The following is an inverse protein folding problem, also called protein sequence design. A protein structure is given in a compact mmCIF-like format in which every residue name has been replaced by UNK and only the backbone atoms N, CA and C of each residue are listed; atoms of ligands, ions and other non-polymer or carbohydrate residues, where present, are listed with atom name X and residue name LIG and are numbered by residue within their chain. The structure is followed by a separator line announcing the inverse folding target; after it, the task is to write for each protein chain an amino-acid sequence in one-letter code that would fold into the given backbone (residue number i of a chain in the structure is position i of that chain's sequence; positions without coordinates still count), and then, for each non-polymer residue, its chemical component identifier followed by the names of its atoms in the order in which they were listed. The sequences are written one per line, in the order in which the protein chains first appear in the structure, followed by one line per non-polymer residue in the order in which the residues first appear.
data_IF_570105318759
#
_entry.id   IF_570105318759
#
_cell.length_a   1.000
_cell.length_b   1.000
_cell.length_c   1.000
_cell.angle_alpha   90.00
_cell.angle_beta   90.00
_cell.angle_gamma   90.00
#
_symmetry.space_group_name_H-M   'P 1'
#
loop_
_entity.id
_entity.type
_entity.pdbx_description
1 polymer ?
#
# COMPACT_ATOMS: atom_id res chain seq x y z
N UNK A 1 -32.64 8.62 -45.63
CA UNK A 1 -31.57 7.40 -44.72
C UNK A 1 -30.74 8.60 -43.78
N UNK A 2 -31.67 7.53 -42.56
CA UNK A 2 -31.23 8.28 -41.10
C UNK A 2 -29.61 7.89 -40.49
N UNK A 3 -28.91 8.42 -40.43
CA UNK A 3 -27.23 8.01 -40.15
C UNK A 3 -27.35 8.28 -38.50
N UNK A 4 -27.58 7.09 -37.67
CA UNK A 4 -27.73 6.39 -36.52
C UNK A 4 -25.76 6.49 -36.25
N UNK A 5 -25.44 7.64 -35.11
CA UNK A 5 -24.55 7.87 -34.33
C UNK A 5 -24.31 6.98 -33.26
N UNK A 6 -23.48 5.99 -33.23
CA UNK A 6 -23.43 5.02 -32.32
C UNK A 6 -22.96 5.54 -31.29
N UNK A 7 -23.15 6.28 -30.09
CA UNK A 7 -22.78 6.25 -28.74
C UNK A 7 -22.06 5.83 -28.00
N UNK A 8 -20.65 5.37 -28.29
CA UNK A 8 -19.94 3.95 -27.44
C UNK A 8 -19.62 4.82 -26.23
N UNK A 9 -20.60 4.00 -25.49
CA UNK A 9 -20.86 4.11 -23.97
C UNK A 9 -19.20 3.76 -23.56
N UNK A 10 -18.69 5.26 -23.13
CA UNK A 10 -17.42 4.67 -22.75
C UNK A 10 -17.91 3.55 -21.18
N UNK A 11 -17.74 2.22 -21.32
CA UNK A 11 -17.70 1.76 -19.80
C UNK A 11 -16.38 2.31 -18.69
N UNK A 12 -16.26 3.28 -17.89
CA UNK A 12 -15.77 3.29 -16.67
C UNK A 12 -15.62 1.94 -16.49
N UNK A 13 -14.13 1.61 -16.70
CA UNK A 13 -13.62 0.50 -15.93
C UNK A 13 -13.51 0.69 -14.41
N UNK A 14 -14.19 -0.18 -13.54
CA UNK A 14 -14.21 0.27 -12.06
C UNK A 14 -13.38 0.13 -11.65
N UNK A 15 -13.21 1.08 -10.50
CA UNK A 15 -12.37 1.66 -9.85
C UNK A 15 -11.72 0.66 -8.99
N UNK A 16 -9.98 0.69 -8.80
CA UNK A 16 -9.59 -0.65 -7.86
C UNK A 16 -10.62 -1.25 -6.79
N UNK A 17 -10.83 -2.71 -6.81
CA UNK A 17 -11.48 -2.65 -5.58
C UNK A 17 -10.81 -4.30 -5.26
N UNK A 18 -10.57 -3.51 -3.82
CA UNK A 18 -9.71 -4.74 -3.05
C UNK A 18 -10.34 -4.52 -1.40
N UNK A 19 -10.26 -6.03 -0.93
CA UNK A 19 -10.66 -6.21 0.30
C UNK A 19 -9.12 -7.00 0.97
N UNK A 20 -8.80 -6.00 1.47
CA UNK A 20 -7.18 -6.43 2.79
C UNK A 20 -7.49 -7.46 3.84
N UNK A 21 -9.03 -7.83 3.79
CA UNK A 21 -9.18 -8.90 4.82
C UNK A 21 -8.76 -10.14 4.13
N UNK A 22 -9.29 -10.41 2.90
CA UNK A 22 -9.66 -11.56 2.09
C UNK A 22 -8.11 -11.49 1.60
N UNK A 23 -8.24 -10.42 0.52
CA UNK A 23 -6.22 -10.24 0.16
C UNK A 23 -6.87 -10.67 -1.84
N UNK A 24 -8.35 -9.89 -1.78
CA UNK A 24 -9.13 -10.49 -2.68
C UNK A 24 -9.40 -8.93 -3.74
N UNK A 25 -9.48 -8.73 -5.15
CA UNK A 25 -10.09 -7.69 -5.52
C UNK A 25 -9.85 -7.74 -7.41
N UNK A 26 -9.78 -6.50 -7.77
CA UNK A 26 -9.43 -5.87 -9.18
C UNK A 26 -8.67 -5.15 -9.19
N UNK A 27 -7.75 -4.72 -9.85
CA UNK A 27 -6.69 -3.24 -10.37
C UNK A 27 -7.19 -3.49 -11.92
N UNK A 28 -7.49 -2.33 -12.50
CA UNK A 28 -7.89 -2.13 -13.58
C UNK A 28 -6.93 -1.56 -14.79
N UNK A 29 -6.52 -1.72 -15.95
CA UNK A 29 -5.28 -1.41 -16.92
C UNK A 29 -5.00 0.22 -16.74
N UNK A 30 -6.23 1.05 -16.17
CA UNK A 30 -6.53 2.17 -16.33
C UNK A 30 -5.70 2.82 -15.02
N UNK A 31 -6.02 2.01 -14.02
CA UNK A 31 -5.63 2.55 -12.51
C UNK A 31 -4.07 2.58 -12.97
N UNK A 32 -3.35 1.09 -13.07
CA UNK A 32 -1.78 1.24 -13.11
C UNK A 32 -1.24 2.23 -14.11
N UNK A 33 -1.78 2.44 -15.45
CA UNK A 33 -1.58 3.51 -16.40
C UNK A 33 -1.45 4.58 -15.69
N UNK A 34 -2.87 4.97 -14.71
CA UNK A 34 -2.61 6.53 -13.89
C UNK A 34 -1.47 6.68 -13.28
N UNK A 35 -1.30 5.46 -12.21
CA UNK A 35 -0.18 5.73 -11.27
C UNK A 35 1.20 5.95 -11.55
N UNK A 36 1.62 4.72 -12.98
CA UNK A 36 2.84 5.17 -13.76
C UNK A 36 2.91 6.01 -14.42
N UNK A 37 1.72 6.81 -14.78
CA UNK A 37 2.13 8.14 -16.00
C UNK A 37 2.31 7.18 -17.50
N UNK A 38 1.58 5.65 -17.36
CA UNK A 38 2.06 5.30 -18.57
C UNK A 38 0.91 5.16 -20.09
N UNK A 39 1.57 5.10 -20.87
CA UNK A 39 0.54 4.60 -22.81
C UNK A 39 -0.28 3.47 -22.33
N UNK A 40 -0.89 3.12 -23.02
CA UNK A 40 -1.47 1.54 -23.14
C UNK A 40 -0.44 0.43 -23.92
N UNK A 41 0.34 1.18 -24.36
CA UNK A 41 1.70 0.58 -25.41
C UNK A 41 2.68 0.12 -24.20
N UNK A 42 2.99 1.22 -23.55
CA UNK A 42 4.04 0.69 -22.24
C UNK A 42 3.52 -0.07 -21.28
N UNK A 43 2.12 0.08 -21.45
CA UNK A 43 1.63 -0.89 -20.18
C UNK A 43 1.50 -2.31 -20.71
N UNK A 44 1.69 -2.51 -21.90
CA UNK A 44 1.69 -4.10 -22.94
C UNK A 44 2.71 -4.76 -23.04
N UNK A 45 3.89 -3.80 -22.99
CA UNK A 45 5.30 -4.51 -22.67
C UNK A 45 5.47 -4.98 -21.21
N UNK A 46 4.86 -3.64 -20.38
CA UNK A 46 5.64 -4.17 -18.74
C UNK A 46 4.54 -4.62 -18.28
N UNK A 47 3.40 -5.12 -18.20
CA UNK A 47 1.99 -5.78 -17.77
C UNK A 47 3.02 -7.15 -17.47
N UNK A 48 3.59 -7.98 -18.13
CA UNK A 48 4.30 -9.39 -17.71
C UNK A 48 4.89 -9.06 -16.41
N UNK A 49 5.73 -8.38 -15.81
CA UNK A 49 6.74 -8.01 -14.79
C UNK A 49 6.13 -7.18 -13.44
N UNK A 50 4.43 -6.86 -13.37
CA UNK A 50 4.00 -6.46 -12.18
C UNK A 50 3.66 -7.36 -11.23
N UNK A 51 4.38 -6.60 -9.88
CA UNK A 51 4.05 -7.25 -9.13
C UNK A 51 3.26 -6.71 -8.03
N UNK A 52 2.05 -6.90 -7.70
CA UNK A 52 1.41 -6.87 -6.58
C UNK A 52 1.54 -6.94 -5.07
N UNK A 53 1.19 -6.17 -4.18
CA UNK A 53 1.44 -6.56 -3.06
C UNK A 53 0.25 -5.52 -2.23
N UNK A 54 0.08 -6.32 -0.38
CA UNK A 54 -0.21 -5.56 0.06
C UNK A 54 0.80 -5.35 1.21
N UNK A 55 1.16 -4.04 1.56
CA UNK A 55 1.38 -3.41 2.71
C UNK A 55 0.79 -3.34 4.03
N UNK A 56 0.83 -3.78 5.15
CA UNK A 56 0.06 -3.31 6.39
C UNK A 56 1.11 -2.71 7.44
N UNK A 57 0.50 -1.93 8.23
CA UNK A 57 1.23 -1.31 9.70
C UNK A 57 0.36 -1.56 10.64
N UNK A 58 0.34 -1.56 11.89
CA UNK A 58 -0.23 -0.93 13.07
C UNK A 58 1.17 0.08 14.02
N UNK A 59 0.70 1.50 13.40
CA UNK A 59 1.68 2.32 14.38
C UNK A 59 1.05 2.67 15.86
N UNK A 60 1.38 2.72 17.07
CA UNK A 60 1.22 3.61 18.15
C UNK A 60 2.01 4.61 17.57
N UNK A 61 0.66 5.75 18.53
CA UNK A 61 1.35 6.80 18.73
C UNK A 61 1.63 7.31 20.48
N UNK A 62 3.02 7.91 20.74
CA UNK A 62 3.28 7.86 22.10
C UNK A 62 3.97 9.72 22.36
N UNK A 63 3.47 9.91 23.75
CA UNK A 63 3.98 11.27 24.03
C UNK A 63 5.19 10.01 24.82
N UNK A 64 6.44 11.03 24.85
CA UNK A 64 7.69 10.42 25.57
C UNK A 64 8.48 11.79 25.86
N UNK A 65 9.38 11.49 27.42
CA UNK A 65 10.13 12.45 28.17
C UNK A 65 11.15 11.88 28.07
N UNK A 66 12.22 12.31 28.24
CA UNK A 66 13.70 12.22 28.45
C UNK A 66 14.11 13.18 29.51
N UNK A 67 13.53 13.54 30.09
CA UNK A 67 14.06 14.56 31.14
C UNK A 67 13.83 16.57 30.58
N UNK A 68 14.13 16.34 29.37
CA UNK A 68 13.47 17.89 28.87
C UNK A 68 12.38 18.06 28.23
N UNK A 69 11.34 18.22 29.10
CA UNK A 69 9.74 17.72 27.98
C UNK A 69 9.58 16.75 27.55
N UNK A 70 8.45 16.79 27.13
CA UNK A 70 7.64 15.70 26.10
C UNK A 70 7.38 15.74 24.43
N UNK A 71 7.73 14.88 23.63
CA UNK A 71 7.45 14.73 22.42
C UNK A 71 6.53 13.68 21.91
N UNK A 72 6.59 13.95 20.81
CA UNK A 72 5.38 12.59 20.16
C UNK A 72 7.04 11.68 19.33
N UNK A 73 6.23 10.28 19.88
CA UNK A 73 7.17 9.58 18.80
C UNK A 73 5.64 8.26 18.18
N UNK A 74 6.01 8.04 16.80
CA UNK A 74 5.72 7.03 16.18
C UNK A 74 6.24 5.88 16.69
N UNK A 75 6.03 4.67 17.04
CA UNK A 75 6.15 3.38 17.32
C UNK A 75 5.50 2.69 16.03
N UNK A 76 6.57 1.78 15.06
CA UNK A 76 5.57 0.73 13.98
C UNK A 76 6.13 -0.33 14.66
N UNK A 77 4.51 -0.45 15.24
CA UNK A 77 4.80 -2.11 16.37
C UNK A 77 4.17 -3.27 15.22
N UNK A 78 3.72 -2.98 14.24
CA UNK A 78 3.57 -4.36 13.65
C UNK A 78 3.20 -3.75 12.36
N UNK A 79 4.11 -4.57 11.30
CA UNK A 79 4.31 -3.94 9.82
C UNK A 79 4.17 -5.34 9.16
N UNK A 80 4.47 -5.73 7.43
CA UNK A 80 4.76 -6.38 6.82
C UNK A 80 4.08 -6.12 5.35
N UNK A 81 4.43 -7.32 4.65
CA UNK A 81 4.13 -7.28 3.17
C UNK A 81 3.33 -8.73 2.78
N UNK A 82 2.62 -8.59 2.04
CA UNK A 82 2.10 -10.10 1.44
C UNK A 82 2.55 -9.61 -0.23
N UNK A 83 2.99 -10.49 -0.90
CA UNK A 83 2.92 -11.13 -2.15
C UNK A 83 1.83 -11.48 -3.06
N UNK A 84 0.76 -10.87 -3.42
CA UNK A 84 -0.30 -10.99 -4.17
C UNK A 84 -0.69 -11.72 -4.81
N UNK A 85 -1.04 -12.92 -5.36
CA UNK A 85 -1.75 -13.79 -6.58
C UNK A 85 -2.22 -13.52 -7.08
N UNK A 86 -1.96 -12.64 -8.74
CA UNK A 86 -2.74 -12.09 -10.09
C UNK A 86 -3.10 -12.75 -11.13
N UNK A 87 -3.86 -12.71 -11.65
CA UNK A 87 -4.40 -13.17 -12.68
C UNK A 87 -4.45 -12.03 -13.68
N UNK A 88 -3.96 -11.77 -14.78
CA UNK A 88 -3.93 -10.82 -15.61
C UNK A 88 -5.16 -11.21 -16.60
N UNK A 89 -6.32 -10.29 -16.91
CA UNK A 89 -7.66 -10.33 -17.83
C UNK A 89 -7.85 -9.77 -19.03
N UNK A 90 -7.84 -10.43 -20.24
CA UNK A 90 -8.34 -9.65 -21.50
C UNK A 90 -8.31 -10.62 -22.41
N UNK A 91 -8.23 -10.30 -23.60
CA UNK A 91 -8.01 -10.87 -24.65
C UNK A 91 -6.84 -11.55 -25.42
N UNK A 92 -6.30 -11.85 -26.70
CA UNK A 92 -5.46 -11.59 -27.06
C UNK A 92 -4.54 -10.92 -27.41
N UNK A 93 -3.25 -10.75 -26.80
CA UNK A 93 -2.56 -9.53 -26.38
C UNK A 93 -3.00 -8.20 -26.02
N UNK A 94 -4.31 -8.27 -25.28
CA UNK A 94 -4.77 -7.00 -24.64
C UNK A 94 -4.62 -7.42 -23.48
N UNK A 95 -4.20 -6.70 -22.24
CA UNK A 95 -4.76 -6.90 -20.82
C UNK A 95 -5.74 -5.47 -20.43
N UNK A 96 -6.50 -6.15 -19.84
CA UNK A 96 -7.66 -4.76 -19.50
C UNK A 96 -7.62 -4.84 -17.67
N UNK A 97 -6.69 -5.88 -17.14
CA UNK A 97 -6.49 -5.84 -15.86
C UNK A 97 -6.06 -6.74 -15.12
N UNK A 98 -6.12 -6.93 -13.79
CA UNK A 98 -5.78 -8.20 -12.83
C UNK A 98 -6.62 -8.41 -11.67
N UNK A 99 -6.64 -9.53 -11.63
CA UNK A 99 -7.91 -9.71 -10.68
C UNK A 99 -6.61 -10.58 -9.69
N UNK A 100 -7.27 -10.51 -8.15
CA UNK A 100 -6.46 -10.61 -7.22
C UNK A 100 -7.21 -11.68 -6.50
N UNK A 101 -6.39 -12.91 -6.40
CA UNK A 101 -7.30 -14.06 -5.88
C UNK A 101 -6.55 -14.45 -4.66
N UNK A 102 -5.92 -13.56 -3.40
CA UNK A 102 -5.37 -13.70 -2.60
C UNK A 102 -3.67 -13.38 -1.99
N UNK A 103 -3.01 -13.95 -1.07
CA UNK A 103 -1.66 -14.05 -0.82
C UNK A 103 -0.82 -15.10 -1.37
N UNK A 104 0.43 -15.14 -2.16
CA UNK A 104 1.25 -16.43 -2.38
C UNK A 104 2.45 -16.22 -1.13
N UNK A 105 2.26 -15.08 -0.54
CA UNK A 105 3.58 -15.24 0.65
C UNK A 105 3.60 -13.65 1.54
N UNK A 106 4.17 -14.15 2.28
CA UNK A 106 4.28 -12.88 3.50
C UNK A 106 5.16 -12.74 4.26
N UNK A 107 6.07 -11.75 5.29
CA UNK A 107 6.68 -11.42 5.76
C UNK A 107 6.51 -10.09 6.94
N UNK A 108 6.63 -10.48 7.83
CA UNK A 108 5.93 -9.57 8.98
C UNK A 108 7.18 -9.20 10.15
N UNK A 109 7.36 -7.92 10.93
CA UNK A 109 8.01 -7.94 11.69
C UNK A 109 6.92 -7.19 12.54
N UNK A 110 7.65 -7.06 13.77
CA UNK A 110 7.20 -6.26 15.31
C UNK A 110 8.72 -5.65 15.50
N UNK A 111 8.17 -4.74 16.72
CA UNK A 111 9.02 -3.83 17.41
C UNK A 111 8.72 -3.39 18.75
N UNK A 112 9.63 -2.95 19.18
CA UNK A 112 9.59 -3.06 20.82
C UNK A 112 9.21 -1.46 21.45
N UNK A 113 8.29 -1.60 21.76
CA UNK A 113 7.85 0.11 22.10
C UNK A 113 8.78 0.61 23.13
N UNK A 114 8.33 2.41 23.02
CA UNK A 114 9.07 2.96 23.84
C UNK A 114 9.04 2.99 25.40
N UNK A 115 10.30 2.50 25.87
CA UNK A 115 10.00 2.32 27.62
C UNK A 115 10.84 3.18 28.44
N UNK A 116 10.80 3.29 29.52
CA UNK A 116 11.70 4.02 30.50
C UNK A 116 13.01 3.06 30.50
N UNK A 117 13.83 3.44 30.66
CA UNK A 117 15.28 3.13 30.55
C UNK A 117 15.85 3.14 28.88
N UNK A 118 15.20 2.95 28.50
CA UNK A 118 16.11 2.70 26.37
C UNK A 118 16.00 4.22 26.40
N UNK A 119 17.06 4.23 25.42
CA UNK A 119 17.89 5.58 24.66
C UNK A 119 17.14 6.42 24.00
N UNK A 120 17.27 7.78 24.78
CA UNK A 120 16.34 8.43 24.37
C UNK A 120 16.02 8.73 22.55
N UNK A 121 15.30 8.69 21.77
CA UNK A 121 15.07 8.78 20.46
C UNK A 121 15.21 9.84 19.60
N UNK A 122 15.64 11.42 20.40
CA UNK A 122 15.79 12.23 19.81
C UNK A 122 17.10 13.11 21.03
N UNK A 123 18.09 13.19 19.97
CA UNK A 123 19.17 14.02 20.12
C UNK A 123 18.84 15.43 21.04
N UNK A 124 19.70 16.20 22.44
CA UNK A 124 19.40 16.92 22.85
C UNK A 124 18.41 16.85 24.12
N UNK A 125 17.57 16.22 24.02
CA UNK A 125 16.15 15.93 24.79
C UNK A 125 16.71 15.19 25.99
N UNK A 126 17.85 14.58 26.41
CA UNK A 126 17.96 14.01 27.89
C UNK A 126 19.17 12.33 27.16
N UNK A 127 19.35 11.37 27.85
CA UNK A 127 20.06 10.05 27.45
C UNK A 127 19.09 9.03 27.21
N UNK A 128 18.51 8.82 28.37
CA UNK A 128 17.23 7.91 28.68
C UNK A 128 15.88 8.73 28.68
N UNK A 129 14.77 7.62 27.99
CA UNK A 129 13.75 8.13 28.23
C UNK A 129 13.02 7.53 29.47
N UNK A 130 12.61 8.85 30.74
CA UNK A 130 11.84 8.47 31.70
C UNK A 130 10.62 8.22 31.88
N UNK A 131 9.90 8.83 30.72
CA UNK A 131 8.69 8.26 30.86
C UNK A 131 8.22 8.19 29.10
N UNK A 132 7.06 7.18 28.86
CA UNK A 132 6.50 6.50 27.86
C UNK A 132 5.04 6.61 28.20
N UNK A 133 3.91 7.36 27.34
CA UNK A 133 2.53 7.52 27.40
C UNK A 133 1.99 7.06 25.92
N UNK A 134 1.57 5.68 25.60
CA UNK A 134 0.25 5.60 24.54
C UNK A 134 -0.31 6.59 24.53
N UNK A 135 -1.00 7.32 23.43
CA UNK A 135 -1.62 8.37 22.84
C UNK A 135 -3.00 7.43 22.32
N UNK A 136 -2.81 7.04 21.38
CA UNK A 136 -3.52 6.13 20.23
C UNK A 136 -2.40 4.87 19.39
N UNK A 137 -3.01 4.62 18.62
CA UNK A 137 -3.29 3.27 17.69
C UNK A 137 -3.63 3.75 16.59
N UNK A 138 -3.13 3.22 15.53
CA UNK A 138 -3.72 3.56 13.94
C UNK A 138 -2.98 2.22 13.42
N UNK A 139 -4.42 1.39 12.77
CA UNK A 139 -3.47 0.46 11.48
C UNK A 139 -3.90 1.26 9.99
N UNK A 140 -3.67 1.02 9.56
CA UNK A 140 -3.82 1.03 7.68
C UNK A 140 -3.31 0.07 6.79
N UNK A 141 -3.33 -0.04 6.18
CA UNK A 141 -2.61 -1.12 4.66
C UNK A 141 -2.87 -0.40 3.48
N UNK A 142 -1.79 -0.80 2.18
CA UNK A 142 -1.78 0.15 1.17
C UNK A 142 -1.65 -1.46 0.22
N UNK A 143 -2.11 -0.86 -1.17
CA UNK A 143 -2.40 -2.25 -2.38
C UNK A 143 -1.39 -1.04 -3.13
N UNK A 144 -0.29 -1.67 -3.72
CA UNK A 144 0.44 -1.02 -4.56
C UNK A 144 0.98 -2.41 -5.56
N UNK A 145 1.47 -1.32 -6.27
CA UNK A 145 2.08 -2.17 -7.59
C UNK A 145 3.78 -1.69 -7.86
N UNK A 146 4.59 -2.77 -8.14
CA UNK A 146 5.72 -2.53 -8.93
C UNK A 146 6.04 -3.12 -10.03
N UNK A 147 6.82 -2.22 -11.01
CA UNK A 147 7.24 -2.82 -11.76
C UNK A 147 9.05 -1.89 -11.96
N UNK A 148 10.12 -3.34 -11.94
CA UNK A 148 11.19 -3.04 -11.60
C UNK A 148 11.39 -2.64 -10.05
N UNK A 149 12.31 -1.64 -10.40
CA UNK A 149 12.53 -0.62 -8.68
C UNK A 149 11.79 0.23 -8.82
N UNK A 150 10.64 0.73 -9.44
CA UNK A 150 9.52 1.70 -9.35
C UNK A 150 8.17 0.74 -8.43
N UNK A 151 7.92 1.38 -7.50
CA UNK A 151 6.92 1.48 -6.75
C UNK A 151 5.77 2.75 -7.05
N UNK A 152 4.58 1.97 -7.31
CA UNK A 152 3.08 3.06 -6.91
C UNK A 152 2.25 2.59 -5.97
N UNK A 153 1.41 3.20 -5.51
CA UNK A 153 0.52 3.14 -4.69
C UNK A 153 -1.29 3.21 -5.25
N UNK A 154 -1.95 2.17 -5.32
CA UNK A 154 -3.42 1.85 -5.65
C UNK A 154 -4.05 2.16 -4.92
N UNK A 155 -4.38 2.10 -3.80
CA UNK A 155 -5.39 2.15 -2.86
C UNK A 155 -4.68 2.46 -1.36
N UNK A 156 -5.19 3.30 -0.56
CA UNK A 156 -4.85 3.37 0.99
C UNK A 156 -6.09 2.52 1.67
N UNK A 157 -5.75 1.55 2.31
CA UNK A 157 -6.30 1.30 3.45
C UNK A 157 -6.22 1.16 4.96
#
# INVERSE_FOLDING_TARGET
MILQLAVAGAVLAAPVTYDPHTMTGYVGQRDVRHAFGWTAATLATRAPGLVFNQEFWTDDSYTVSCGNGSFPVTHHRDFGRYWLTVKATGGYGTVTGWRITGASSGISGTSVAPAAGQPCPLPGRGTTIVRAVKTGTKAGCELTVTSEDVRRDLLVC
#
